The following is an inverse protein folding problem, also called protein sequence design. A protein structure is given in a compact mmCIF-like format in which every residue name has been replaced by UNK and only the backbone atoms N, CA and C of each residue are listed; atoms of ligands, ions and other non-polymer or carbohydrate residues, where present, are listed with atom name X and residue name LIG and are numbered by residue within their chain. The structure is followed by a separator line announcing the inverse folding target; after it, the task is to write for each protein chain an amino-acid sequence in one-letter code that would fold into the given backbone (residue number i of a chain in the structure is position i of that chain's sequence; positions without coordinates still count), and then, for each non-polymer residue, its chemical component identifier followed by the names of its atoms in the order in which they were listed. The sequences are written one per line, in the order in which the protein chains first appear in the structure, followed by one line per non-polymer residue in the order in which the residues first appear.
data_IF_882200548841
#
_entry.id   IF_882200548841
#
_cell.length_a   1.000
_cell.length_b   1.000
_cell.length_c   1.000
_cell.angle_alpha   90.00
_cell.angle_beta   90.00
_cell.angle_gamma   90.00
#
_symmetry.space_group_name_H-M   'P 1'
#
loop_
_entity.id
_entity.type
_entity.pdbx_description
1 polymer ?
#
# COMPACT_ATOMS: atom_id res chain seq x y z
N UNK A 1 12.87 2.87 15.32
CA UNK A 1 11.80 2.03 15.71
C UNK A 1 11.50 0.71 14.88
N UNK A 2 11.24 1.42 13.29
CA UNK A 2 10.70 0.58 12.06
C UNK A 2 11.11 -0.88 12.12
N UNK A 3 12.73 -0.87 11.95
CA UNK A 3 13.16 -2.25 11.82
C UNK A 3 12.57 -3.30 12.77
N UNK A 4 12.99 -2.89 14.44
CA UNK A 4 12.05 -3.52 15.88
C UNK A 4 10.46 -4.10 15.10
N UNK A 5 9.75 -3.41 14.83
CA UNK A 5 8.60 -3.67 14.94
C UNK A 5 7.80 -4.48 13.52
N UNK A 6 9.17 -4.37 12.63
CA UNK A 6 9.37 -5.28 11.75
C UNK A 6 9.22 -6.86 11.88
N UNK A 7 10.65 -6.65 12.81
CA UNK A 7 10.98 -8.07 13.15
C UNK A 7 10.53 -8.23 14.40
N UNK A 8 9.60 -7.69 15.21
CA UNK A 8 8.72 -8.33 15.92
C UNK A 8 7.10 -8.89 15.33
N UNK A 9 7.15 -8.18 13.81
CA UNK A 9 5.78 -9.22 13.45
C UNK A 9 4.36 -8.01 14.14
N UNK A 10 4.59 -7.29 14.58
CA UNK A 10 3.31 -6.77 15.34
C UNK A 10 2.62 -5.93 13.93
N UNK A 11 1.09 -6.13 13.83
CA UNK A 11 0.08 -4.83 12.84
C UNK A 11 1.06 -4.07 11.95
N UNK A 12 1.38 -2.99 12.99
CA UNK A 12 2.29 -1.70 12.49
C UNK A 12 3.32 -2.26 12.01
N UNK A 13 4.37 -3.21 11.83
CA UNK A 13 5.50 -3.46 11.56
C UNK A 13 5.13 -4.09 10.02
N UNK A 14 4.17 -5.32 10.42
CA UNK A 14 3.11 -6.03 9.05
C UNK A 14 2.65 -4.45 7.81
N UNK A 15 2.20 -3.37 7.82
CA UNK A 15 1.95 -2.47 7.58
C UNK A 15 2.64 -1.49 6.80
N UNK A 16 4.25 -1.61 7.50
CA UNK A 16 5.23 -0.78 7.14
C UNK A 16 5.95 -1.45 6.11
N UNK A 17 6.24 -2.39 5.85
CA UNK A 17 6.50 -3.61 5.47
C UNK A 17 5.56 -3.67 3.98
N UNK A 18 4.18 -3.79 4.01
CA UNK A 18 3.27 -3.69 3.09
C UNK A 18 3.52 -1.80 2.33
N UNK A 19 4.10 -0.99 2.78
CA UNK A 19 3.92 -0.16 2.36
C UNK A 19 3.02 1.02 2.16
N UNK A 20 1.58 0.47 3.63
CA UNK A 20 0.25 0.40 4.28
C UNK A 20 0.32 1.32 4.99
N UNK A 21 -0.82 2.43 4.96
CA UNK A 21 -1.49 3.60 5.80
C UNK A 21 -1.28 2.30 7.19
N UNK A 22 -0.96 3.30 8.33
CA UNK A 22 -0.86 2.49 10.06
C UNK A 22 -2.01 2.78 10.91
N UNK A 23 -2.24 4.17 10.64
CA UNK A 23 -3.35 4.64 11.84
C UNK A 23 -4.62 4.36 11.24
N UNK A 24 -5.02 3.18 11.06
CA UNK A 24 -6.61 2.66 10.27
C UNK A 24 -7.20 3.72 9.55
N UNK A 25 -6.32 4.40 8.41
CA UNK A 25 -6.68 4.74 7.40
C UNK A 25 -7.25 3.67 6.16
N UNK A 26 -8.30 4.12 5.49
CA UNK A 26 -8.99 3.79 4.73
C UNK A 26 -8.12 3.40 3.31
N UNK A 27 -7.67 2.72 2.93
CA UNK A 27 -6.76 1.88 1.63
C UNK A 27 -7.61 1.85 0.82
N UNK A 28 -8.43 1.96 0.27
CA UNK A 28 -9.53 1.61 -0.84
C UNK A 28 -9.34 2.81 -1.96
N UNK A 29 -8.91 3.18 -1.28
CA UNK A 29 -8.96 4.89 -2.95
C UNK A 29 -8.17 5.71 -2.26
N UNK A 30 -8.00 6.51 -1.08
CA UNK A 30 -7.09 7.63 -0.84
C UNK A 30 -5.95 7.16 0.00
N UNK A 31 -5.05 6.65 -0.55
CA UNK A 31 -3.71 6.47 0.25
C UNK A 31 -2.22 6.62 -0.27
N UNK A 32 -2.41 7.55 -1.35
CA UNK A 32 -1.24 7.23 -2.37
C UNK A 32 -0.09 8.07 -1.59
N UNK A 33 -0.15 8.55 -0.88
CA UNK A 33 1.36 9.02 0.15
C UNK A 33 2.01 7.94 0.70
N UNK A 34 1.33 7.11 0.97
CA UNK A 34 2.27 5.32 1.45
C UNK A 34 2.25 4.97 0.88
N UNK A 35 1.14 4.55 -0.65
CA UNK A 35 1.22 3.20 -1.06
C UNK A 35 2.17 3.64 -2.80
N UNK A 36 2.16 5.09 -3.19
CA UNK A 36 3.33 5.75 -4.23
C UNK A 36 2.21 5.96 -4.98
N UNK A 37 2.59 6.19 -6.18
CA UNK A 37 1.93 6.55 -7.16
C UNK A 37 0.75 5.30 -8.12
N UNK A 38 0.16 5.73 -8.64
CA UNK A 38 -0.68 4.73 -9.27
C UNK A 38 -0.29 3.66 -10.35
N UNK A 39 0.03 2.67 -9.79
CA UNK A 39 0.08 1.14 -10.75
C UNK A 39 -1.08 0.72 -11.20
N UNK A 40 -1.62 1.40 -12.32
CA UNK A 40 -2.59 1.21 -13.02
C UNK A 40 -2.52 -0.40 -13.67
N UNK A 41 -3.07 -1.24 -13.74
CA UNK A 41 -2.70 -2.71 -14.32
C UNK A 41 -3.85 -2.84 -15.40
N UNK A 42 -2.46 -2.45 -16.35
CA UNK A 42 -3.17 -2.21 -17.56
C UNK A 42 -3.37 -3.67 -18.47
N UNK A 43 -4.84 -4.17 -18.41
CA UNK A 43 -5.00 -4.88 -18.99
C UNK A 43 -6.56 -4.68 -19.74
N UNK A 44 -7.13 -3.60 -19.34
CA UNK A 44 -8.09 -3.39 -20.50
C UNK A 44 -7.61 -3.62 -21.88
N UNK A 45 -8.21 -4.55 -22.61
CA UNK A 45 -8.25 -4.11 -24.50
C UNK A 45 -8.08 -2.99 -24.69
N UNK A 46 -7.17 -2.96 -26.02
CA UNK A 46 -7.46 -1.07 -26.45
C UNK A 46 -8.80 -1.43 -27.13
N UNK A 47 -9.73 -0.93 -27.16
CA UNK A 47 -10.84 -0.97 -28.07
C UNK A 47 -10.33 -0.55 -29.26
N UNK A 48 -9.83 -1.25 -30.22
CA UNK A 48 -9.77 -0.99 -31.37
C UNK A 48 -11.19 -0.50 -32.40
N UNK A 49 -11.12 0.55 -33.03
CA UNK A 49 -12.41 1.12 -33.52
C UNK A 49 -12.19 0.68 -34.66
#
# INVERSE_FOLDING_TARGET
NIKRLMDIGCYRGIRHRAGLPLRGQRTKNNSRTRKGRRKTVANKKKATK
#
